data_IF_178771025547
#
_entry.id   IF_178771025547
#
_cell.length_a   1.000
_cell.length_b   1.000
_cell.length_c   1.000
_cell.angle_alpha   90.00
_cell.angle_beta   90.00
_cell.angle_gamma   90.00
#
_symmetry.space_group_name_H-M   'P 1'
#
loop_
_entity.id
_entity.type
_entity.pdbx_description
1 polymer ?
#
# COMPACT_ATOMS: atom_id res chain seq x y z
N UNK A 1 -2.19 16.12 16.82
CA UNK A 1 -1.05 16.79 15.92
C UNK A 1 -1.97 17.74 15.36
N UNK A 2 -1.65 19.34 14.80
CA UNK A 2 -1.97 20.55 14.44
C UNK A 2 -1.46 19.93 13.02
N UNK A 3 -2.85 20.76 12.39
CA UNK A 3 -2.84 20.84 10.89
C UNK A 3 -1.77 21.18 9.67
N UNK A 4 -0.93 21.64 10.43
CA UNK A 4 0.10 22.08 9.60
C UNK A 4 1.11 20.95 9.39
N UNK A 5 1.33 20.18 10.81
CA UNK A 5 1.98 19.15 10.89
C UNK A 5 1.39 17.69 10.17
N UNK A 6 -0.01 17.72 9.92
CA UNK A 6 -0.53 16.63 9.68
C UNK A 6 -0.58 17.19 7.92
N UNK A 7 -0.44 18.19 7.48
CA UNK A 7 -0.02 18.29 6.39
C UNK A 7 0.88 17.62 5.71
N UNK A 8 2.06 18.07 6.32
CA UNK A 8 3.60 18.14 6.08
C UNK A 8 3.66 16.26 6.44
N UNK A 9 3.08 15.77 7.39
CA UNK A 9 3.06 14.09 7.55
C UNK A 9 2.50 13.24 5.94
N UNK A 10 1.54 13.93 5.82
CA UNK A 10 0.65 13.33 5.00
C UNK A 10 1.91 13.76 2.87
N UNK A 11 2.02 14.50 3.05
CA UNK A 11 3.09 14.98 2.04
C UNK A 11 4.21 14.04 1.92
N UNK A 12 4.52 14.04 3.10
CA UNK A 12 5.85 12.56 3.20
C UNK A 12 5.70 11.29 2.19
N UNK A 13 4.48 10.50 3.36
CA UNK A 13 3.74 9.87 2.89
C UNK A 13 3.70 9.56 1.64
N UNK A 14 2.77 10.60 0.51
CA UNK A 14 2.44 10.87 -0.97
C UNK A 14 3.85 10.68 -1.42
N UNK A 15 4.92 11.48 -1.12
CA UNK A 15 5.88 11.81 -2.11
C UNK A 15 6.34 10.50 -2.02
N UNK A 16 6.73 9.65 -0.66
CA UNK A 16 7.39 8.25 -0.37
C UNK A 16 6.89 7.31 -0.66
N UNK A 17 5.69 7.35 -0.86
CA UNK A 17 4.90 5.99 -1.95
C UNK A 17 5.36 6.30 -3.33
N UNK A 18 5.30 7.56 -3.93
CA UNK A 18 5.49 7.63 -5.31
C UNK A 18 6.90 7.27 -5.57
N UNK A 19 7.65 7.81 -4.77
CA UNK A 19 9.30 7.27 -5.13
C UNK A 19 9.93 6.41 -4.24
N UNK A 20 9.37 5.94 -3.43
CA UNK A 20 9.96 5.03 -2.68
C UNK A 20 11.46 5.74 -2.28
N UNK A 21 11.64 6.90 -2.19
CA UNK A 21 13.22 7.91 -1.55
C UNK A 21 12.87 8.82 -0.75
N UNK A 22 13.96 8.96 0.30
CA UNK A 22 13.54 9.60 1.51
C UNK A 22 12.93 11.31 1.20
N UNK A 23 12.77 11.39 1.86
CA UNK A 23 11.94 12.93 1.45
C UNK A 23 12.74 14.39 1.92
N UNK A 24 13.33 15.13 1.27
CA UNK A 24 13.94 16.75 1.81
C UNK A 24 12.95 17.39 2.10
N UNK A 25 12.87 18.49 3.15
CA UNK A 25 12.24 19.56 3.08
C UNK A 25 12.21 20.35 2.28
N UNK A 26 13.64 20.95 1.72
CA UNK A 26 12.99 22.15 0.10
C UNK A 26 12.42 21.18 -0.95
N UNK A 27 12.50 19.90 -1.08
CA UNK A 27 11.82 19.26 -2.21
C UNK A 27 10.22 19.27 -2.07
N UNK A 28 9.83 19.13 -0.74
CA UNK A 28 8.52 19.47 -0.14
C UNK A 28 8.02 20.63 -0.40
N UNK A 29 8.46 21.73 -0.17
CA UNK A 29 8.03 23.09 -0.48
C UNK A 29 7.88 23.06 -1.96
N UNK A 30 8.95 23.38 -2.85
CA UNK A 30 8.76 23.06 -4.01
C UNK A 30 7.72 22.63 -4.61
N UNK A 31 7.75 21.18 -4.56
CA UNK A 31 6.77 20.65 -5.47
C UNK A 31 4.98 20.55 -5.04
N UNK A 32 5.15 21.43 -4.16
CA UNK A 32 3.49 21.26 -3.27
C UNK A 32 3.17 22.63 -2.64
N UNK A 33 3.84 23.42 -3.55
CA UNK A 33 3.75 24.91 -2.81
C UNK A 33 3.11 25.13 -1.33
N UNK A 34 4.29 24.60 -0.66
CA UNK A 34 3.84 24.82 0.55
C UNK A 34 4.14 26.59 1.23
N UNK A 35 2.91 27.30 1.67
CA UNK A 35 3.26 28.56 2.20
C UNK A 35 3.89 28.73 2.89
N UNK A 36 5.06 28.37 3.46
CA UNK A 36 5.78 27.79 4.50
C UNK A 36 7.53 27.86 3.67
N UNK A 37 8.34 28.19 4.71
CA UNK A 37 9.84 28.22 4.40
C UNK A 37 10.57 26.55 4.36
N UNK A 38 11.50 26.33 3.90
CA UNK A 38 11.97 24.79 4.25
C UNK A 38 12.85 24.46 5.44
N UNK A 39 12.84 25.72 6.10
CA UNK A 39 13.62 25.69 7.46
C UNK A 39 12.31 25.72 8.23
N UNK A 40 10.66 26.24 8.22
CA UNK A 40 9.84 25.68 8.91
C UNK A 40 9.69 24.70 9.14
N UNK A 41 9.41 23.90 7.51
CA UNK A 41 9.02 22.08 7.28
C UNK A 41 9.95 21.25 7.92
N UNK A 42 11.86 21.83 7.94
CA UNK A 42 12.54 21.31 8.66
C UNK A 42 12.45 20.70 10.34
N UNK A 43 11.87 22.18 10.69
CA UNK A 43 11.59 21.87 11.68
C UNK A 43 10.18 20.83 12.58
N UNK A 44 9.56 21.11 11.46
CA UNK A 44 8.02 19.71 11.71
C UNK A 44 8.65 18.80 11.34
N UNK A 45 9.28 18.11 10.55
CA UNK A 45 9.55 17.47 10.33
C UNK A 45 10.85 17.12 11.45
N UNK A 46 11.73 17.61 12.07
CA UNK A 46 11.80 16.74 12.87
C UNK A 46 10.96 16.51 14.54
N UNK A 47 10.33 17.40 14.83
CA UNK A 47 9.45 16.94 15.99
C UNK A 47 8.74 16.12 15.76
N UNK A 48 8.28 15.79 13.78
CA UNK A 48 7.22 14.76 13.52
C UNK A 48 8.54 13.28 13.74
N UNK A 49 9.72 13.09 13.65
CA UNK A 49 10.69 12.05 13.92
C UNK A 49 10.90 11.87 15.43
N UNK A 50 10.82 13.00 16.36
CA UNK A 50 10.85 12.67 18.03
C UNK A 50 9.76 12.14 18.25
N UNK A 51 8.59 12.22 17.60
CA UNK A 51 7.06 11.64 17.85
C UNK A 51 6.93 9.96 17.17
N UNK A 52 8.25 9.89 16.24
CA UNK A 52 8.02 8.56 15.94
C UNK A 52 7.09 8.43 14.81
N UNK A 53 6.87 9.35 13.92
CA UNK A 53 6.24 9.11 12.55
C UNK A 53 7.41 9.06 11.57
N UNK A 54 8.31 9.53 11.31
CA UNK A 54 9.36 9.63 10.25
C UNK A 54 10.21 9.33 10.44
N UNK A 55 11.30 8.60 10.38
CA UNK A 55 12.60 8.36 10.54
C UNK A 55 13.79 9.06 9.43
N UNK A 56 15.17 9.07 9.58
CA UNK A 56 16.73 9.23 8.78
C UNK A 56 16.98 8.19 8.78
N UNK A 57 16.56 7.50 7.57
CA UNK A 57 17.52 6.36 7.20
C UNK A 57 19.30 6.22 7.25
N UNK A 58 19.74 7.43 7.27
CA UNK A 58 21.26 7.20 7.31
C UNK A 58 21.68 9.39 7.05
N UNK A 59 22.60 9.52 7.41
CA UNK A 59 22.87 10.98 7.82
C UNK A 59 23.23 11.28 6.72
N UNK A 60 22.24 12.77 6.54
CA UNK A 60 22.10 13.54 5.32
C UNK A 60 21.10 12.82 4.29
N UNK A 61 20.41 11.56 4.66
CA UNK A 61 19.58 11.37 3.98
C UNK A 61 17.75 12.53 3.96
N UNK A 62 16.89 12.46 3.47
CA UNK A 62 15.84 13.11 3.75
C UNK A 62 14.71 12.00 5.08
N UNK A 63 14.22 12.01 5.25
CA UNK A 63 13.05 11.12 5.52
C UNK A 63 12.22 10.41 5.30
N UNK A 64 11.66 9.35 5.84
CA UNK A 64 10.85 8.28 5.02
C UNK A 64 9.84 8.07 6.41
N UNK A 65 8.53 7.76 6.11
CA UNK A 65 7.77 7.31 6.72
C UNK A 65 7.64 6.06 7.54
N UNK A 66 7.87 6.30 8.97
CA UNK A 66 7.20 5.05 9.62
C UNK A 66 5.85 4.15 9.75
N UNK A 67 5.91 2.93 10.12
CA UNK A 67 4.60 1.54 10.25
C UNK A 67 3.82 3.26 10.96
N UNK A 68 3.87 3.65 11.76
CA UNK A 68 3.11 4.67 12.83
C UNK A 68 2.89 5.97 12.00
N UNK A 69 3.35 6.47 10.96
CA UNK A 69 2.45 7.03 10.20
C UNK A 69 2.29 6.84 8.89
N UNK A 70 2.45 5.38 8.79
CA UNK A 70 1.05 4.84 7.18
C UNK A 70 -0.55 4.51 8.06
N UNK A 71 -0.54 3.83 9.58
CA UNK A 71 -1.26 3.61 10.57
C UNK A 71 -2.16 4.95 10.43
N UNK A 72 -1.58 5.99 11.04
CA UNK A 72 -2.07 7.15 11.18
C UNK A 72 -2.65 7.79 9.25
N UNK A 73 -2.06 7.89 9.16
CA UNK A 73 -2.65 8.07 7.15
C UNK A 73 -3.69 7.46 6.93
N UNK A 74 -4.03 5.95 6.77
CA UNK A 74 -4.81 5.17 6.87
C UNK A 74 -6.49 5.51 7.48
N UNK A 75 -6.01 6.05 8.72
CA UNK A 75 -7.37 6.40 9.57
C UNK A 75 -7.82 7.67 9.28
N UNK A 76 -6.87 8.43 8.62
CA UNK A 76 -7.57 9.07 7.85
C UNK A 76 -7.50 9.50 6.34
N UNK A 77 -7.48 8.49 5.78
CA UNK A 77 -7.88 8.64 4.58
C UNK A 77 -9.35 8.46 4.08
N UNK A 78 -10.25 9.40 3.22
CA UNK A 78 -10.64 9.04 2.42
C UNK A 78 -11.52 7.47 1.77
N UNK A 79 -12.39 7.33 1.81
CA UNK A 79 -12.74 5.98 0.90
C UNK A 79 -12.75 6.72 -0.85
N UNK A 80 -12.36 6.34 -1.61
CA UNK A 80 -12.60 6.73 -2.85
C UNK A 80 -13.90 5.47 -3.52
N UNK A 81 -14.57 6.19 -4.05
CA UNK A 81 -15.84 5.71 -4.87
C UNK A 81 -14.93 5.02 -6.57
N UNK A 82 -15.65 3.81 -6.48
CA UNK A 82 -15.53 3.74 -8.35
C UNK A 82 -16.10 4.75 -8.80
N UNK A 83 -15.76 4.95 -10.25
CA UNK A 83 -16.94 5.27 -11.00
C UNK A 83 -18.18 4.44 -11.39
N UNK A 84 -19.24 5.11 -12.16
CA UNK A 84 -20.23 4.21 -12.56
C UNK A 84 -19.96 3.13 -14.00
N UNK A 85 -19.19 3.73 -14.41
CA UNK A 85 -18.46 2.52 -15.32
C UNK A 85 -17.74 1.61 -14.63
N UNK A 86 -16.87 2.02 -13.80
CA UNK A 86 -16.15 0.56 -13.06
C UNK A 86 -17.16 -0.21 -12.06
N UNK A 87 -18.51 0.69 -11.73
CA UNK A 87 -19.22 -0.69 -10.43
C UNK A 87 -19.30 -1.53 -11.67
N UNK A 88 -20.26 -0.96 -12.68
CA UNK A 88 -20.85 -1.64 -13.64
C UNK A 88 -20.38 -2.82 -14.29
N UNK A 89 -18.68 -2.69 -14.54
CA UNK A 89 -18.50 -4.21 -14.46
C UNK A 89 -18.04 -4.68 -13.46
N UNK A 90 -17.91 -4.41 -12.38
CA UNK A 90 -17.87 -5.37 -11.17
C UNK A 90 -19.42 -5.89 -11.20
N UNK A 91 -20.32 -5.38 -11.05
CA UNK A 91 -21.46 -5.91 -11.00
C UNK A 91 -22.23 -7.10 -11.96
N UNK A 92 -21.54 -7.04 -13.48
CA UNK A 92 -21.67 -7.56 -14.43
C UNK A 92 -20.51 -9.10 -14.52
N UNK A 93 -19.58 -9.05 -13.53
CA UNK A 93 -18.54 -9.68 -13.48
C UNK A 93 -19.29 -10.41 -12.27
N UNK A 94 -19.52 -10.18 -11.08
CA UNK A 94 -19.98 -10.95 -10.03
C UNK A 94 -21.05 -11.82 -10.06
N UNK A 95 -22.27 -10.65 -10.93
CA UNK A 95 -23.39 -11.50 -11.17
C UNK A 95 -23.66 -13.24 -11.45
N UNK A 96 -22.38 -13.94 -12.28
CA UNK A 96 -22.45 -14.86 -12.69
C UNK A 96 -21.67 -16.11 -11.50
N UNK A 97 -21.18 -15.77 -10.47
CA UNK A 97 -20.78 -16.69 -9.09
C UNK A 97 -19.59 -17.87 -10.06
N UNK A 98 -19.38 -17.36 -10.79
CA UNK A 98 -18.74 -18.55 -11.17
C UNK A 98 -16.90 -18.18 -10.98
N UNK A 99 -16.12 -19.18 -11.25
CA UNK A 99 -14.77 -19.17 -11.29
C UNK A 99 -13.87 -18.32 -12.19
N UNK A 100 -14.76 -18.40 -13.59
CA UNK A 100 -14.10 -17.73 -14.71
C UNK A 100 -14.31 -15.92 -14.48
N UNK A 101 -15.33 -16.12 -13.44
CA UNK A 101 -16.11 -14.45 -13.45
C UNK A 101 -15.47 -13.97 -12.68
N UNK A 102 -15.06 -14.88 -11.36
CA UNK A 102 -13.89 -14.31 -10.12
C UNK A 102 -12.70 -14.27 -10.73
N UNK A 103 -12.17 -14.94 -11.77
CA UNK A 103 -10.89 -14.37 -12.23
C UNK A 103 -11.22 -13.22 -13.25
N UNK A 104 -11.82 -13.13 -13.91
CA UNK A 104 -11.42 -12.07 -14.71
C UNK A 104 -11.90 -10.28 -13.47
N UNK A 105 -12.73 -10.42 -12.66
CA UNK A 105 -12.83 -9.86 -11.63
C UNK A 105 -11.54 -9.17 -10.81
N UNK A 106 -11.04 -10.61 -10.55
CA UNK A 106 -9.47 -10.37 -10.11
C UNK A 106 -8.63 -9.67 -11.51
N UNK A 107 -8.57 -10.04 -12.74
CA UNK A 107 -7.97 -9.08 -13.63
C UNK A 107 -8.43 -7.61 -13.96
N UNK A 108 -10.12 -7.04 -13.24
CA UNK A 108 -10.39 -6.04 -13.55
C UNK A 108 -9.82 -5.22 -12.47
N UNK A 109 -9.25 -6.29 -11.34
CA UNK A 109 -9.32 -5.24 -10.12
C UNK A 109 -7.79 -5.04 -10.04
N UNK A 110 -6.82 -5.75 -10.76
CA UNK A 110 -5.60 -5.31 -10.29
C UNK A 110 -5.35 -4.75 -11.58
N UNK A 111 -5.92 -4.33 -12.97
CA UNK A 111 -5.90 -3.36 -13.50
C UNK A 111 -6.00 -1.84 -13.50
N UNK A 112 -7.18 -1.95 -12.40
CA UNK A 112 -7.81 -0.85 -11.63
C UNK A 112 -7.44 -0.25 -10.55
N UNK A 113 -6.85 -1.24 -9.68
CA UNK A 113 -5.67 -0.37 -8.55
C UNK A 113 -3.93 -0.49 -9.01
N UNK A 114 -4.46 -1.06 -10.05
CA UNK A 114 -2.79 -1.15 -10.48
C UNK A 114 -1.66 -1.99 -9.59
N UNK A 115 -2.36 -2.78 -8.89
CA UNK A 115 -1.43 -3.50 -8.04
C UNK A 115 -1.84 -5.50 -8.39
N UNK A 116 -0.61 -6.75 -7.71
CA UNK A 116 -1.14 -7.23 -7.69
C UNK A 116 -2.44 -7.83 -7.03
N UNK A 117 -2.84 -8.72 -7.54
CA UNK A 117 -4.10 -9.33 -6.77
C UNK A 117 -4.56 -10.64 -6.60
N UNK A 118 -4.11 -11.50 -5.72
CA UNK A 118 -4.78 -12.80 -5.11
C UNK A 118 -6.06 -13.27 -4.84
N UNK A 119 -6.67 -14.27 -5.28
CA UNK A 119 -7.64 -14.50 -5.18
C UNK A 119 -8.04 -15.81 -4.72
N UNK A 120 -8.22 -16.39 -3.50
CA UNK A 120 -7.98 -17.85 -2.63
C UNK A 120 -9.78 -18.10 -3.28
N UNK A 121 -10.17 -19.10 -3.64
CA UNK A 121 -11.43 -19.74 -3.36
C UNK A 121 -11.45 -20.52 -2.30
N UNK A 122 -10.10 -21.25 -2.01
CA UNK A 122 -10.06 -22.07 -0.45
C UNK A 122 -8.96 -21.96 -0.56
N UNK A 123 -8.32 -22.85 0.50
CA UNK A 123 -6.83 -23.00 0.66
C UNK A 123 -5.91 -23.54 -0.14
N UNK A 124 -6.24 -23.89 -0.89
CA UNK A 124 -5.25 -24.59 -2.16
C UNK A 124 -5.71 -24.77 -3.80
N UNK A 125 -6.34 -23.39 -3.62
CA UNK A 125 -7.21 -23.27 -5.07
C UNK A 125 -6.78 -21.69 -4.96
N UNK A 126 -5.39 -21.23 -5.68
CA UNK A 126 -5.84 -19.50 -5.99
C UNK A 126 -5.32 -19.24 -6.97
N UNK A 127 -5.98 -18.19 -7.26
CA UNK A 127 -5.73 -17.35 -8.92
C UNK A 127 -4.72 -15.61 -8.48
N UNK A 128 -3.83 -15.92 -9.18
CA UNK A 128 -3.36 -14.06 -8.98
C UNK A 128 -2.89 -13.77 -10.29
N UNK A 129 -2.82 -12.43 -10.27
CA UNK A 129 -2.57 -11.48 -11.31
C UNK A 129 -2.02 -10.33 -11.39
N UNK A 130 -1.61 -8.98 -11.98
CA UNK A 130 -0.71 -7.93 -11.71
C UNK A 130 0.26 -8.33 -11.06
N UNK A 131 0.75 -9.44 -10.88
CA UNK A 131 2.32 -9.18 -10.53
C UNK A 131 3.21 -8.04 -11.22
N UNK A 132 3.01 -8.33 -12.60
CA UNK A 132 3.97 -7.08 -13.12
C UNK A 132 3.36 -5.47 -12.72
N UNK A 133 2.71 -5.27 -12.16
CA UNK A 133 2.16 -4.37 -11.82
C UNK A 133 2.38 -4.03 -10.54
N UNK A 134 3.15 -5.06 -9.28
CA UNK A 134 3.82 -5.47 -8.43
C UNK A 134 5.25 -4.62 -8.34
N UNK A 135 5.62 -5.50 -9.43
CA UNK A 135 6.91 -5.34 -9.63
C UNK A 135 7.74 -3.89 -10.76
N UNK A 136 6.66 -2.93 -11.10
CA UNK A 136 6.71 -1.48 -11.24
C UNK A 136 6.79 -0.91 -10.76
N UNK A 137 6.75 -0.73 -9.39
CA UNK A 137 6.23 -0.04 -8.14
C UNK A 137 8.15 0.47 -7.52
N UNK A 138 7.83 1.43 -8.00
CA UNK A 138 9.29 2.58 -7.36
C UNK A 138 9.95 1.52 -6.75
N UNK A 139 9.47 0.71 -5.29
CA UNK A 139 10.41 0.10 -4.25
C UNK A 139 11.05 -1.21 -4.87
N UNK A 140 10.48 -1.84 -6.03
CA UNK A 140 11.18 -2.92 -6.67
C UNK A 140 12.31 -2.23 -7.95
N UNK A 141 12.63 -1.50 -7.81
CA UNK A 141 14.06 -0.95 -8.72
C UNK A 141 14.82 -1.49 -8.16
N UNK A 142 15.58 -2.34 -6.96
CA UNK A 142 16.48 -2.85 -5.93
C UNK A 142 16.28 -3.90 -6.50
N UNK A 143 17.46 -5.19 -6.65
CA UNK A 143 17.04 -6.57 -7.32
C UNK A 143 16.89 -7.35 -6.19
N UNK A 144 17.15 -6.94 -5.01
CA UNK A 144 17.63 -8.05 -3.86
C UNK A 144 15.71 -7.96 -3.40
N UNK A 145 14.83 -6.31 -3.53
CA UNK A 145 13.59 -6.97 -3.24
C UNK A 145 12.54 -7.81 -4.37
N UNK A 146 13.28 -7.60 -5.19
CA UNK A 146 12.57 -8.45 -6.74
C UNK A 146 12.76 -9.96 -6.14
N UNK A 147 13.90 -10.67 -5.74
CA UNK A 147 13.66 -11.80 -5.23
C UNK A 147 13.14 -12.21 -3.91
N UNK A 148 13.32 -11.56 -3.24
CA UNK A 148 12.25 -11.12 -1.29
C UNK A 148 10.63 -11.68 -2.01
N UNK A 149 10.24 -10.94 -3.19
CA UNK A 149 9.09 -10.77 -3.70
C UNK A 149 8.45 -12.20 -4.23
N UNK A 150 9.46 -12.82 -5.20
CA UNK A 150 9.29 -14.02 -5.92
C UNK A 150 9.34 -15.36 -5.15
N UNK A 151 9.76 -14.92 -4.06
CA UNK A 151 10.02 -16.22 -2.40
C UNK A 151 8.66 -16.13 -2.03
N UNK A 152 8.33 -14.86 -1.99
CA UNK A 152 6.69 -14.86 -1.31
C UNK A 152 5.68 -14.91 -2.45
N UNK A 153 5.74 -15.13 -4.06
CA UNK A 153 4.93 -15.71 -4.60
C UNK A 153 5.07 -16.93 -4.76
N UNK A 154 6.33 -17.58 -4.60
CA UNK A 154 6.03 -18.99 -4.59
C UNK A 154 5.63 -19.97 -3.74
N UNK A 155 5.80 -19.19 -2.32
CA UNK A 155 5.09 -19.78 -1.05
C UNK A 155 3.85 -19.11 -0.74
N UNK A 156 2.59 -17.95 -1.59
CA UNK A 156 1.80 -17.71 -1.38
C UNK A 156 0.88 -18.63 -0.60
N UNK A 157 0.52 -19.68 -1.45
CA UNK A 157 -0.40 -20.91 -0.87
C UNK A 157 -0.18 -21.24 0.67
N UNK A 158 0.73 -21.24 0.69
CA UNK A 158 1.33 -21.78 2.06
C UNK A 158 0.88 -20.53 3.35
N UNK A 159 1.36 -19.51 2.87
CA UNK A 159 0.94 -18.41 3.58
C UNK A 159 -0.78 -18.11 3.69
N UNK A 160 -1.28 -17.82 2.45
CA UNK A 160 -2.96 -18.07 2.57
C UNK A 160 -3.39 -18.80 3.83
N UNK A 161 -2.93 -20.04 3.32
CA UNK A 161 -3.48 -21.19 4.20
C UNK A 161 -2.79 -21.05 5.70
N UNK A 162 -2.27 -20.21 6.53
CA UNK A 162 -1.96 -19.72 7.66
C UNK A 162 -2.85 -18.75 7.81
N UNK A 163 -3.36 -17.78 7.19
CA UNK A 163 -3.78 -17.08 7.81
C UNK A 163 -5.83 -16.78 7.27
N UNK A 164 -5.69 -17.60 6.59
CA UNK A 164 -7.54 -18.44 5.63
C UNK A 164 -8.27 -18.46 6.73
N UNK A 165 -7.93 -19.01 8.03
CA UNK A 165 -8.99 -19.00 9.31
C UNK A 165 -9.09 -17.75 9.65
N UNK A 166 -7.99 -16.95 10.11
CA UNK A 166 -7.57 -15.62 11.14
C UNK A 166 -8.21 -14.21 10.29
N UNK A 167 -8.52 -14.18 9.04
CA UNK A 167 -8.55 -12.88 7.92
C UNK A 167 -10.68 -13.22 8.51
N UNK A 168 -10.73 -11.61 9.00
CA UNK A 168 -12.44 -11.21 8.97
C UNK A 168 -12.70 -10.83 7.80
N UNK A 169 -14.21 -11.11 7.63
CA UNK A 169 -15.11 -9.84 6.87
C UNK A 169 -14.44 -8.91 6.96
N UNK A 170 -15.19 -8.59 5.81
CA UNK A 170 -14.31 -7.06 5.51
C UNK A 170 -13.05 -6.40 5.34
N UNK A 171 -12.64 -5.28 4.18
CA UNK A 171 -11.12 -5.18 4.71
C UNK A 171 -10.17 -5.12 5.40
N UNK A 172 -9.14 -5.41 5.59
CA UNK A 172 -8.37 -5.51 6.02
C UNK A 172 -6.89 -4.91 5.70
N UNK A 173 -6.35 -4.06 6.62
CA UNK A 173 -4.91 -3.38 5.67
C UNK A 173 -3.81 -4.41 6.52
N UNK A 174 -2.93 -4.56 6.12
CA UNK A 174 -1.74 -5.44 6.65
C UNK A 174 -0.60 -4.78 6.16
N UNK A 175 0.57 -4.23 7.32
CA UNK A 175 1.55 -3.70 6.81
C UNK A 175 2.64 -3.83 8.07
N UNK A 176 3.44 -3.86 7.63
CA UNK A 176 5.09 -4.02 8.11
C UNK A 176 5.13 -5.13 8.83
N UNK A 177 5.57 -5.20 9.90
CA UNK A 177 5.63 -6.52 10.41
C UNK A 177 4.50 -7.36 10.99
N UNK A 178 3.22 -6.60 10.44
CA UNK A 178 2.02 -7.49 10.63
C UNK A 178 1.58 -8.28 9.30
N UNK A 179 2.40 -8.02 7.78
CA UNK A 179 1.76 -8.50 6.58
C UNK A 179 2.89 -10.00 6.53
N UNK A 180 2.08 -10.97 6.84
CA UNK A 180 2.82 -11.68 6.60
C UNK A 180 3.56 -12.55 4.92
N UNK A 181 3.34 -11.40 3.79
CA UNK A 181 3.39 -11.80 2.83
C UNK A 181 4.80 -11.06 2.96
N UNK A 182 4.89 -10.04 2.72
CA UNK A 182 6.35 -9.13 2.85
C UNK A 182 6.41 -7.80 3.75
N UNK A 183 7.58 -7.19 4.62
CA UNK A 183 7.03 -5.99 5.35
C UNK A 183 7.50 -5.57 4.77
N UNK A 184 8.52 -5.19 3.25
CA UNK A 184 8.53 -4.27 2.26
C UNK A 184 7.09 -3.87 1.54
N UNK A 185 5.70 -4.57 1.71
CA UNK A 185 4.71 -4.32 0.91
C UNK A 185 3.61 -4.33 2.26
N UNK A 186 2.50 -3.64 1.77
CA UNK A 186 1.32 -3.71 2.28
C UNK A 186 0.04 -4.53 1.44
N UNK A 187 -0.45 -5.04 2.12
CA UNK A 187 -2.17 -6.07 1.48
C UNK A 187 -2.97 -5.74 2.02
N UNK A 188 -4.07 -5.65 0.97
CA UNK A 188 -5.08 -5.57 1.38
C UNK A 188 -5.89 -6.67 1.49
N UNK A 189 -6.21 -7.39 2.60
CA UNK A 189 -6.88 -8.64 2.43
C UNK A 189 -9.19 -8.71 3.02
N UNK A 190 -9.49 -9.48 2.44
CA UNK A 190 -10.73 -9.58 2.73
C UNK A 190 -11.08 -11.18 2.58
N UNK A 191 -12.46 -11.53 3.68
CA UNK A 191 -12.84 -12.45 3.22
C UNK A 191 -14.71 -12.99 3.24
N UNK A 192 -14.93 -13.43 1.56
CA UNK A 192 -16.09 -12.83 1.43
C UNK A 192 -17.08 -14.81 1.65
N UNK A 193 -18.58 -14.31 1.26
CA UNK A 193 -19.10 -15.27 1.16
C UNK A 193 -19.72 -15.48 0.15
N UNK A 194 -19.29 -16.80 -0.30
CA UNK A 194 -20.20 -16.52 -1.78
C UNK A 194 -21.68 -17.52 -1.72
#
# INVERSE_FOLDING_TARGET
>A
MDKRKELILKTIIKEHIKTALPVGSEGLVDKYNLDISSATVRNEMAELEQAGFIAQPHTSAGRIPTEKAYNFYLQNLSEKKLSEAEAKIFEKLLAKKDEISFKQTAKAMAKISDNAVFWAFHRHNLYYTGISNLLHQPQFSETALIYDISEVIDRVDDIIGQIFNDLKFGPQVLLGSENPFSQHCSAVVTKYRL
#
